data_IF_515327365829
#
_entry.id   IF_515327365829
#
_cell.length_a   1.000
_cell.length_b   1.000
_cell.length_c   1.000
_cell.angle_alpha   90.00
_cell.angle_beta   90.00
_cell.angle_gamma   90.00
#
_symmetry.space_group_name_H-M   'P 1'
#
loop_
_entity.id
_entity.type
_entity.pdbx_description
1 polymer ?
#
# COMPACT_ATOMS: atom_id res chain seq x y z
N UNK A 1 -8.51 -2.06 -9.33
CA UNK A 1 -9.33 -1.84 -9.06
C UNK A 1 -9.98 -1.11 -10.09
N UNK A 2 -11.67 -1.20 -10.34
CA UNK A 2 -12.26 0.01 -10.47
C UNK A 2 -12.97 1.23 -10.30
N UNK A 3 -12.89 2.45 -10.40
CA UNK A 3 -13.10 3.65 -9.92
C UNK A 3 -14.83 3.52 -10.51
N UNK A 4 -15.80 3.93 -9.78
CA UNK A 4 -17.34 4.13 -9.99
C UNK A 4 -17.58 5.40 -9.18
N UNK A 5 -18.21 6.37 -9.97
CA UNK A 5 -18.58 7.33 -9.44
C UNK A 5 -20.32 7.51 -8.82
N UNK A 6 -20.48 7.60 -7.56
CA UNK A 6 -21.49 7.85 -6.29
C UNK A 6 -22.12 9.04 -6.75
N UNK A 7 -23.30 9.07 -6.91
CA UNK A 7 -24.28 10.17 -5.86
C UNK A 7 -24.91 9.75 -5.11
N UNK A 8 -24.89 10.84 -3.68
CA UNK A 8 -25.25 10.73 -3.04
C UNK A 8 -25.68 11.83 -2.20
N UNK A 9 -26.72 12.01 -1.66
CA UNK A 9 -26.99 13.60 -0.66
C UNK A 9 -26.93 14.85 -1.33
N UNK A 10 -26.84 15.06 -2.99
CA UNK A 10 -26.14 16.26 -3.76
C UNK A 10 -24.72 16.50 -4.21
N UNK A 11 -24.12 15.39 -3.67
CA UNK A 11 -22.56 15.38 -3.60
C UNK A 11 -21.77 14.20 -4.71
N UNK A 12 -20.84 14.27 -5.76
CA UNK A 12 -20.67 13.38 -6.46
C UNK A 12 -19.25 12.54 -5.38
N UNK A 13 -19.09 11.44 -5.41
CA UNK A 13 -17.95 10.57 -4.47
C UNK A 13 -17.55 9.42 -5.73
N UNK A 14 -16.24 9.79 -5.86
CA UNK A 14 -15.73 9.11 -6.44
C UNK A 14 -14.72 7.50 -5.58
N UNK A 15 -15.07 6.30 -5.70
CA UNK A 15 -15.42 5.53 -4.84
C UNK A 15 -14.20 4.10 -5.77
N UNK A 16 -13.91 3.43 -5.14
CA UNK A 16 -13.29 2.53 -6.10
C UNK A 16 -13.69 0.95 -5.29
N UNK A 17 -13.43 -0.23 -6.09
CA UNK A 17 -14.16 -1.28 -6.05
C UNK A 17 -13.21 -2.34 -6.83
N UNK A 18 -13.03 -3.42 -6.17
CA UNK A 18 -12.84 -4.81 -6.54
C UNK A 18 -12.89 -5.49 -7.07
N UNK A 19 -11.86 -5.49 -8.30
CA UNK A 19 -12.48 -6.34 -9.91
C UNK A 19 -12.62 -7.02 -10.08
N UNK A 20 -11.95 -7.91 -8.96
CA UNK A 20 -12.34 -9.35 -8.90
C UNK A 20 -13.35 -10.00 -7.93
N UNK A 21 -13.65 -9.00 -6.81
CA UNK A 21 -15.06 -8.83 -6.26
C UNK A 21 -16.30 -8.56 -7.06
N UNK A 22 -16.04 -8.10 -7.93
CA UNK A 22 -17.17 -7.68 -8.96
C UNK A 22 -17.37 -8.64 -9.84
N UNK A 23 -16.35 -9.14 -9.95
CA UNK A 23 -16.87 -10.47 -10.95
C UNK A 23 -17.65 -11.38 -10.31
N UNK A 24 -17.85 -11.62 -9.03
CA UNK A 24 -18.51 -12.59 -8.07
C UNK A 24 -18.09 -13.93 -8.07
N UNK A 25 -18.48 -14.35 -7.09
CA UNK A 25 -17.99 -15.56 -5.91
C UNK A 25 -17.83 -16.74 -7.15
N UNK A 26 -18.76 -16.97 -8.49
CA UNK A 26 -18.90 -17.80 -9.18
C UNK A 26 -18.09 -18.20 -9.89
N UNK A 27 -17.02 -16.89 -10.07
CA UNK A 27 -15.59 -17.12 -11.27
C UNK A 27 -14.21 -17.30 -10.97
N UNK A 28 -14.24 -16.31 -9.57
CA UNK A 28 -13.24 -16.34 -8.61
C UNK A 28 -13.26 -16.45 -7.21
N UNK A 29 -12.60 -16.92 -6.06
CA UNK A 29 -12.44 -16.61 -5.13
C UNK A 29 -11.41 -16.06 -4.41
N UNK A 30 -10.82 -15.38 -4.69
CA UNK A 30 -9.84 -14.50 -4.37
C UNK A 30 -9.60 -13.26 -3.35
N UNK A 31 -10.90 -12.61 -3.51
CA UNK A 31 -11.36 -11.77 -2.48
C UNK A 31 -12.89 -12.11 -2.23
N UNK A 32 -12.83 -11.67 -0.61
CA UNK A 32 -13.97 -12.05 -0.05
C UNK A 32 -14.69 -11.00 0.47
N UNK A 33 -14.28 -9.69 0.21
CA UNK A 33 -14.83 -8.12 -0.06
C UNK A 33 -14.69 -7.35 -1.14
N UNK A 34 -15.46 -6.47 -0.84
CA UNK A 34 -15.54 -5.71 -2.04
C UNK A 34 -14.28 -4.57 -2.44
N UNK A 35 -12.87 -4.39 -1.22
CA UNK A 35 -12.08 -3.34 -0.86
C UNK A 35 -12.17 -2.03 -1.20
N UNK A 36 -13.67 -1.90 -1.06
CA UNK A 36 -14.07 -0.29 -1.29
C UNK A 36 -13.35 0.71 -0.59
N UNK A 37 -13.15 1.80 -1.07
CA UNK A 37 -12.57 3.01 -0.33
C UNK A 37 -12.57 4.10 -1.37
N UNK A 38 -12.70 5.19 -0.41
CA UNK A 38 -13.04 6.48 -1.23
C UNK A 38 -12.17 7.17 -2.05
N UNK A 39 -11.61 7.70 -3.03
CA UNK A 39 -10.64 7.92 -3.91
C UNK A 39 -10.27 9.56 -3.03
N UNK A 40 -11.06 10.45 -2.71
CA UNK A 40 -10.53 11.75 -1.89
C UNK A 40 -10.33 11.60 -0.94
N UNK A 41 -10.33 10.33 0.21
CA UNK A 41 -9.64 10.00 1.08
C UNK A 41 -8.37 9.64 0.57
N UNK A 42 -8.05 8.72 -0.14
CA UNK A 42 -7.04 7.90 -0.55
C UNK A 42 -5.63 9.29 -0.50
N UNK A 43 -6.14 10.29 -1.70
CA UNK A 43 -5.70 11.08 -2.00
C UNK A 43 -5.13 12.09 -1.26
N UNK A 44 -6.29 12.07 -0.26
CA UNK A 44 -5.66 13.11 0.88
C UNK A 44 -4.60 12.61 2.25
N UNK A 45 -4.68 11.05 2.01
CA UNK A 45 -3.63 10.79 3.27
C UNK A 45 -2.48 10.28 2.43
N UNK A 46 -2.57 10.09 0.77
CA UNK A 46 -1.03 9.83 -0.05
C UNK A 46 -0.54 11.47 0.11
N UNK A 47 -1.40 12.65 -0.42
CA UNK A 47 -0.63 14.15 0.10
C UNK A 47 -0.26 14.15 1.37
N UNK A 48 -0.42 13.78 2.41
CA UNK A 48 -0.26 14.46 3.42
C UNK A 48 1.15 14.06 3.67
N UNK A 49 1.14 11.76 3.39
CA UNK A 49 2.65 11.22 3.58
C UNK A 49 3.39 11.89 2.35
N UNK A 50 3.54 12.58 1.58
CA UNK A 50 4.38 13.11 0.48
C UNK A 50 4.71 14.28 1.42
N UNK A 51 3.68 15.10 1.67
CA UNK A 51 4.19 16.70 2.61
C UNK A 51 5.29 16.12 3.94
N UNK A 52 5.21 14.87 4.46
CA UNK A 52 5.86 14.40 5.58
C UNK A 52 7.36 14.26 5.56
N UNK A 53 7.04 13.58 4.12
CA UNK A 53 8.30 12.87 3.37
C UNK A 53 9.17 13.87 2.63
N UNK A 54 8.53 14.80 2.10
CA UNK A 54 9.52 16.46 1.79
C UNK A 54 9.80 17.40 2.69
N UNK A 55 8.91 17.41 3.57
CA UNK A 55 9.25 18.46 4.93
C UNK A 55 10.78 18.12 5.51
N UNK A 56 10.79 15.92 5.85
CA UNK A 56 11.80 15.66 6.25
C UNK A 56 13.08 15.65 5.45
N UNK A 57 12.81 15.59 4.00
CA UNK A 57 14.21 15.56 3.27
C UNK A 57 14.54 17.13 3.25
N UNK A 58 13.80 18.55 3.43
CA UNK A 58 14.30 19.56 3.87
C UNK A 58 15.05 19.63 5.23
N UNK A 59 14.71 19.00 6.41
CA UNK A 59 15.02 19.53 7.38
C UNK A 59 16.22 18.39 7.67
N UNK A 60 16.16 17.10 7.32
CA UNK A 60 17.47 16.62 7.69
C UNK A 60 17.86 15.08 6.42
N UNK A 61 18.70 16.50 5.56
CA UNK A 61 19.05 15.81 4.01
C UNK A 61 19.78 14.50 4.13
N UNK A 62 20.61 15.01 4.93
CA UNK A 62 21.83 13.58 5.72
C UNK A 62 21.17 12.40 5.74
N UNK A 63 20.28 12.36 7.36
CA UNK A 63 19.51 11.27 7.19
C UNK A 63 18.55 10.52 6.34
N UNK A 64 18.04 11.78 5.66
CA UNK A 64 17.08 11.10 4.64
C UNK A 64 17.76 10.51 3.76
N UNK A 65 19.09 11.03 2.95
CA UNK A 65 19.86 9.92 1.98
C UNK A 65 20.02 8.30 3.35
N UNK A 66 20.75 8.56 4.23
CA UNK A 66 20.89 7.29 5.02
C UNK A 66 19.60 6.03 4.94
N UNK A 67 18.57 6.86 5.27
CA UNK A 67 17.34 6.19 5.25
C UNK A 67 16.70 5.63 4.21
N UNK A 68 17.01 6.77 2.65
CA UNK A 68 16.64 5.91 1.86
C UNK A 68 17.61 4.71 1.75
N UNK A 69 18.62 4.99 1.58
CA UNK A 69 19.58 3.64 1.07
C UNK A 69 19.52 2.49 1.91
N UNK A 70 19.07 3.11 3.24
CA UNK A 70 18.70 1.72 4.13
C UNK A 70 17.94 1.20 3.76
N UNK A 71 16.52 1.47 3.59
CA UNK A 71 14.82 0.97 2.61
C UNK A 71 15.94 0.41 1.56
N UNK A 72 16.15 0.30 0.47
CA UNK A 72 16.98 -0.18 -0.56
C UNK A 72 17.85 -1.50 -0.17
N UNK A 73 18.73 -1.16 0.74
CA UNK A 73 19.95 -2.02 1.06
C UNK A 73 19.36 -2.84 2.23
N UNK A 74 18.18 -2.72 3.05
CA UNK A 74 17.48 -3.84 4.00
C UNK A 74 17.28 -5.35 3.35
N UNK A 75 16.93 -5.10 2.37
CA UNK A 75 16.83 -6.88 1.49
C UNK A 75 18.28 -7.20 0.76
N UNK A 76 19.14 -6.96 0.98
CA UNK A 76 20.65 -7.19 0.03
C UNK A 76 21.57 -7.12 1.09
N UNK A 77 22.09 -6.66 2.47
CA UNK A 77 23.62 -6.28 3.16
C UNK A 77 24.13 -7.69 3.56
N UNK A 78 23.88 -8.60 3.75
CA UNK A 78 24.74 -10.12 4.20
C UNK A 78 24.98 -10.97 2.47
N UNK A 79 24.02 -10.95 1.30
CA UNK A 79 24.55 -11.01 0.35
C UNK A 79 25.43 -10.13 -0.76
N UNK A 80 25.61 -8.87 -0.68
CA UNK A 80 26.17 -8.45 -1.31
C UNK A 80 27.66 -8.40 -0.60
N UNK A 81 27.67 -8.55 1.01
CA UNK A 81 29.07 -8.91 1.49
C UNK A 81 29.62 -9.68 0.93
N UNK A 82 28.97 -10.94 0.73
CA UNK A 82 29.08 -12.30 0.18
C UNK A 82 29.72 -12.33 -0.78
N UNK A 83 28.74 -12.03 -2.12
CA UNK A 83 29.25 -11.54 -3.27
C UNK A 83 30.23 -10.46 -3.65
N UNK A 84 30.81 -9.76 -2.48
CA UNK A 84 31.81 -8.75 -2.83
C UNK A 84 33.13 -9.91 -2.18
N UNK A 85 32.93 -10.44 -1.39
CA UNK A 85 34.19 -11.52 -1.00
C UNK A 85 34.15 -12.82 -2.39
N UNK A 86 33.09 -12.94 -2.54
CA UNK A 86 33.42 -14.01 -4.07
C UNK A 86 34.00 -13.62 -5.22
N UNK A 87 33.53 -12.28 -5.52
CA UNK A 87 34.19 -11.97 -6.82
C UNK A 87 35.53 -12.37 -7.12
N UNK A 88 37.02 -11.63 -6.25
CA UNK A 88 37.60 -11.79 -5.69
C UNK A 88 38.21 -13.58 -6.03
N UNK A 89 37.49 -14.06 -5.69
CA UNK A 89 38.27 -15.64 -5.54
C UNK A 89 37.90 -16.28 -6.55
N UNK A 90 36.65 -16.11 -7.89
CA UNK A 90 36.82 -16.51 -8.87
C UNK A 90 37.32 -16.18 -9.51
N UNK A 91 37.68 -14.96 -9.79
CA UNK A 91 38.41 -13.87 -10.34
C UNK A 91 40.23 -15.04 -10.05
N UNK A 92 40.54 -15.00 -9.20
CA UNK A 92 42.09 -15.52 -8.88
C UNK A 92 41.95 -17.06 -9.45
N UNK A 93 40.76 -18.08 -9.18
CA UNK A 93 40.64 -19.28 -9.88
C UNK A 93 40.16 -19.70 -10.92
N UNK A 94 40.08 -18.53 -11.31
CA UNK A 94 39.98 -18.43 -13.61
C UNK A 94 41.19 -18.22 -13.53
N UNK A 95 41.60 -17.23 -13.28
CA UNK A 95 43.38 -17.18 -13.62
C UNK A 95 44.23 -18.27 -13.25
N UNK A 96 44.23 -19.10 -12.58
CA UNK A 96 44.88 -20.42 -12.16
C UNK A 96 44.57 -21.25 -12.81
N UNK A 97 43.66 -21.26 -13.58
CA UNK A 97 42.56 -22.51 -14.58
C UNK A 97 43.01 -22.28 -15.67
N UNK A 98 42.84 -21.12 -16.18
CA UNK A 98 43.54 -20.68 -17.21
C UNK A 98 45.32 -20.75 -17.30
N UNK A 99 46.13 -20.69 -16.46
CA UNK A 99 47.52 -20.71 -16.14
C UNK A 99 48.02 -22.77 -16.58
N UNK A 100 47.05 -23.47 -15.90
CA UNK A 100 47.28 -24.80 -15.83
C UNK A 100 46.34 -25.11 -17.32
N UNK A 101 45.66 -25.17 -17.48
CA UNK A 101 44.93 -25.05 -19.33
C UNK A 101 46.35 -24.87 -20.27
N UNK A 102 46.73 -23.48 -19.83
CA UNK A 102 48.07 -23.42 -20.84
C UNK A 102 49.09 -24.41 -20.83
N UNK A 103 49.47 -24.43 -19.82
CA UNK A 103 51.00 -25.77 -19.51
C UNK A 103 49.70 -27.21 -19.55
N UNK A 104 48.91 -27.30 -19.76
CA UNK A 104 48.40 -28.96 -19.95
C UNK A 104 48.45 -29.04 -21.56
N UNK A 105 48.08 -27.71 -22.18
CA UNK A 105 48.16 -27.59 -24.01
C UNK A 105 49.69 -27.51 -24.31
N UNK A 106 50.41 -27.25 -23.46
CA UNK A 106 52.09 -27.45 -23.90
C UNK A 106 52.40 -28.70 -23.83
N UNK A 107 52.17 -29.29 -22.39
CA UNK A 107 52.79 -30.64 -22.15
C UNK A 107 51.89 -31.66 -23.29
N UNK A 108 50.96 -31.98 -23.20
CA UNK A 108 50.24 -32.54 -24.65
C UNK A 108 50.47 -32.37 -26.30
N UNK A 109 51.16 -30.81 -26.99
CA UNK A 109 51.78 -30.97 -27.43
C UNK A 109 53.25 -30.95 -27.86
N UNK A 110 53.73 -31.65 -26.67
CA UNK A 110 55.43 -32.39 -26.71
C UNK A 110 54.92 -33.86 -26.19
N UNK A 111 53.95 -34.19 -26.21
CA UNK A 111 53.96 -35.70 -26.50
C UNK A 111 54.32 -35.99 -24.93
N UNK A 112 54.06 -35.11 -23.69
CA UNK A 112 54.64 -36.00 -22.29
C UNK A 112 53.16 -36.38 -21.81
N UNK A 113 52.28 -36.21 -22.39
CA UNK A 113 50.95 -36.66 -21.95
C UNK A 113 49.90 -37.75 -22.46
N UNK A 114 49.33 -38.65 -22.21
CA UNK A 114 48.51 -39.50 -23.22
C UNK A 114 47.35 -38.56 -23.41
N UNK A 115 46.79 -38.59 -24.40
CA UNK A 115 45.88 -38.04 -25.38
C UNK A 115 44.57 -38.24 -24.58
N UNK A 116 44.27 -39.40 -24.37
CA UNK A 116 43.07 -39.25 -23.04
C UNK A 116 42.69 -38.91 -21.68
N UNK A 117 43.91 -38.70 -21.69
CA UNK A 117 44.42 -38.09 -20.22
C UNK A 117 44.11 -36.60 -20.44
N UNK A 118 44.73 -36.21 -21.27
CA UNK A 118 44.39 -34.42 -21.97
C UNK A 118 42.96 -33.73 -22.13
N UNK A 119 42.16 -35.03 -22.66
CA UNK A 119 40.83 -34.72 -23.09
C UNK A 119 40.10 -34.99 -21.64
N UNK A 120 40.38 -35.55 -20.94
CA UNK A 120 39.61 -35.44 -19.15
C UNK A 120 39.92 -34.48 -18.55
N UNK A 121 41.48 -34.29 -18.52
CA UNK A 121 41.65 -32.76 -17.82
C UNK A 121 40.78 -31.57 -18.15
N UNK A 122 40.88 -31.76 -19.72
CA UNK A 122 40.78 -29.76 -20.51
C UNK A 122 38.73 -29.85 -20.45
N UNK A 123 38.27 -31.00 -20.56
CA UNK A 123 36.89 -31.09 -19.92
C UNK A 123 36.76 -30.19 -18.62
N UNK A 124 37.12 -31.59 -17.73
CA UNK A 124 37.32 -30.70 -16.33
C UNK A 124 37.60 -29.26 -16.03
N UNK A 125 38.51 -28.92 -16.42
CA UNK A 125 39.00 -27.20 -15.97
C UNK A 125 37.98 -26.66 -16.76
N UNK A 126 37.73 -26.70 -18.18
CA UNK A 126 36.69 -25.82 -18.83
C UNK A 126 35.36 -26.02 -18.44
N UNK A 127 34.63 -26.42 -17.90
CA UNK A 127 33.50 -27.35 -17.26
C UNK A 127 33.32 -26.10 -16.08
N UNK A 128 34.66 -26.63 -14.89
CA UNK A 128 34.70 -25.14 -14.24
C UNK A 128 34.86 -24.17 -14.29
N UNK A 129 35.70 -23.23 -15.85
CA UNK A 129 35.76 -22.28 -16.20
C UNK A 129 34.52 -21.75 -15.87
N UNK A 130 33.80 -22.38 -17.12
CA UNK A 130 32.73 -21.79 -17.31
C UNK A 130 31.12 -21.85 -15.96
N UNK A 131 31.11 -22.41 -15.89
CA UNK A 131 30.56 -22.47 -14.26
C UNK A 131 30.95 -21.30 -13.40
N UNK A 132 32.64 -20.96 -13.19
CA UNK A 132 32.79 -19.29 -12.39
C UNK A 132 32.78 -18.71 -13.29
N UNK A 133 32.45 -18.23 -14.48
CA UNK A 133 32.15 -17.59 -15.37
C UNK A 133 30.38 -16.87 -15.43
N UNK A 134 29.94 -17.89 -15.51
CA UNK A 134 28.24 -17.91 -15.16
C UNK A 134 28.61 -16.88 -13.71
N UNK A 135 28.50 -17.61 -12.74
CA UNK A 135 28.45 -17.12 -11.40
C UNK A 135 29.22 -15.61 -11.56
N UNK A 136 30.43 -15.86 -12.04
CA UNK A 136 30.33 -14.04 -11.87
C UNK A 136 29.88 -13.21 -12.68
N UNK A 137 29.06 -13.46 -13.94
CA UNK A 137 28.34 -12.25 -14.92
C UNK A 137 27.07 -12.46 -13.72
N UNK A 138 26.22 -13.39 -13.45
CA UNK A 138 25.41 -13.31 -12.04
C UNK A 138 25.80 -12.20 -11.43
N UNK A 139 26.92 -12.39 -10.50
CA UNK A 139 26.93 -11.28 -9.44
C UNK A 139 27.19 -10.12 -10.19
N UNK A 140 28.01 -10.09 -11.20
CA UNK A 140 28.02 -8.37 -11.71
C UNK A 140 26.27 -8.30 -12.28
N UNK A 141 25.33 -8.79 -12.44
CA UNK A 141 24.53 -8.39 -12.54
C UNK A 141 23.68 -8.04 -11.74
N UNK A 142 24.10 -8.79 -10.64
CA UNK A 142 23.32 -8.40 -8.91
C UNK A 142 23.73 -6.87 -8.28
N UNK A 143 24.90 -6.74 -8.70
CA UNK A 143 25.63 -5.54 -8.59
C UNK A 143 25.19 -4.47 -9.41
N UNK A 144 25.10 -4.66 -10.37
CA UNK A 144 24.74 -3.44 -11.50
C UNK A 144 23.14 -2.79 -11.13
N UNK A 145 22.49 -4.55 -10.64
CA UNK A 145 21.18 -3.52 -10.11
C UNK A 145 21.04 -2.99 -8.44
N UNK A 146 22.08 -3.26 -7.85
CA UNK A 146 22.50 -2.15 -6.36
C UNK A 146 23.13 -0.75 -6.80
N UNK A 147 23.19 -0.55 -7.89
CA UNK A 147 23.76 0.92 -8.51
C UNK A 147 22.54 1.38 -9.00
N UNK A 148 22.03 0.63 -10.00
CA UNK A 148 20.78 1.08 -10.29
C UNK A 148 19.73 1.31 -8.79
N UNK A 149 20.05 0.84 -8.24
CA UNK A 149 19.03 1.42 -6.65
C UNK A 149 19.44 2.31 -6.06
N UNK A 150 20.70 2.72 -5.84
CA UNK A 150 21.79 4.00 -5.78
C UNK A 150 21.83 5.03 -6.51
N UNK A 151 21.31 4.25 -8.11
CA UNK A 151 20.51 5.69 -8.68
C UNK A 151 19.15 6.12 -8.45
N UNK A 152 18.30 5.34 -8.14
CA UNK A 152 17.54 5.17 -8.06
C UNK A 152 16.50 6.36 -6.46
N UNK A 153 17.78 6.01 -5.68
CA UNK A 153 17.56 6.51 -4.43
C UNK A 153 17.96 8.10 -4.75
N UNK A 154 18.86 8.68 -5.20
CA UNK A 154 19.14 9.60 -5.97
C UNK A 154 17.96 10.57 -6.89
N UNK A 155 17.33 9.86 -7.86
CA UNK A 155 16.18 10.19 -8.30
C UNK A 155 15.14 10.33 -7.23
N UNK A 156 15.03 9.64 -6.08
CA UNK A 156 13.87 9.93 -5.51
C UNK A 156 13.87 10.73 -4.39
N UNK A 157 15.27 11.43 -3.89
CA UNK A 157 15.90 12.39 -3.34
C UNK A 157 15.09 13.56 -3.91
N UNK A 158 15.77 14.17 -5.60
CA UNK A 158 15.78 14.92 -6.47
C UNK A 158 14.23 15.17 -6.62
N UNK A 159 13.72 14.03 -6.54
CA UNK A 159 12.03 14.49 -6.69
C UNK A 159 11.49 14.91 -5.46
N UNK A 160 11.83 14.41 -4.29
CA UNK A 160 11.10 14.59 -2.72
C UNK A 160 11.49 16.24 -2.49
N UNK A 161 12.28 16.78 -3.16
CA UNK A 161 12.97 18.02 -2.77
C UNK A 161 12.63 19.02 -3.65
N UNK A 162 12.18 19.02 -5.18
CA UNK A 162 11.30 19.15 -5.95
C UNK A 162 10.09 19.54 -5.94
N UNK A 163 9.42 18.85 -5.07
CA UNK A 163 7.98 18.64 -4.90
C UNK A 163 7.81 19.26 -3.47
N UNK A 164 8.15 19.86 -2.61
CA UNK A 164 8.26 20.09 -1.29
C UNK A 164 7.38 20.80 -1.02
N UNK A 165 6.53 22.22 -1.90
CA UNK A 165 5.56 23.34 -2.14
C UNK A 165 4.43 22.65 -2.86
N UNK A 166 3.78 21.70 -2.20
CA UNK A 166 2.68 21.29 -2.55
C UNK A 166 0.86 22.25 -2.88
N UNK A 167 0.44 22.68 -3.13
CA UNK A 167 -0.78 23.39 -3.27
C UNK A 167 -1.67 22.54 -4.34
N UNK A 168 -1.47 21.60 -5.17
CA UNK A 168 -2.41 20.61 -5.34
C UNK A 168 -1.35 19.20 -5.84
N UNK A 169 -2.11 18.09 -5.96
CA UNK A 169 -1.75 16.90 -6.24
C UNK A 169 -1.85 16.49 -7.59
N UNK A 170 -1.41 16.22 -8.37
CA UNK A 170 -1.61 17.03 -10.03
C UNK A 170 -1.21 15.19 -10.35
N UNK A 171 -2.03 14.74 -11.55
CA UNK A 171 -1.96 12.81 -11.71
C UNK A 171 -0.52 12.37 -12.06
N UNK A 172 0.14 13.66 -12.72
CA UNK A 172 1.52 13.41 -13.34
C UNK A 172 2.55 12.89 -11.76
N UNK A 173 2.05 13.90 -10.87
CA UNK A 173 3.00 13.99 -9.81
C UNK A 173 3.27 12.33 -9.24
N UNK A 174 1.81 11.95 -9.19
CA UNK A 174 1.29 10.59 -8.53
C UNK A 174 2.03 9.72 -9.02
N UNK A 175 1.78 9.35 -10.53
CA UNK A 175 2.01 8.04 -11.39
C UNK A 175 3.78 8.41 -11.30
N UNK A 176 4.52 9.61 -11.15
CA UNK A 176 6.00 9.84 -10.80
C UNK A 176 6.17 9.52 -9.32
N UNK A 177 6.22 9.28 -8.29
CA UNK A 177 6.11 8.70 -7.26
C UNK A 177 5.71 7.82 -6.64
N UNK A 178 4.44 6.96 -7.27
CA UNK A 178 3.82 6.09 -7.25
C UNK A 178 3.74 5.03 -7.53
N UNK A 179 4.12 3.99 -7.44
CA UNK A 179 4.31 2.80 -8.03
C UNK A 179 2.52 2.10 -8.05
N UNK A 180 2.04 1.65 -6.70
CA UNK A 180 1.25 1.11 -6.13
C UNK A 180 0.61 1.45 -5.21
N UNK A 181 -0.95 1.11 -4.85
CA UNK A 181 -1.58 1.48 -3.88
C UNK A 181 -2.47 0.54 -3.42
N UNK A 182 -1.96 -0.81 -2.10
CA UNK A 182 -2.26 -1.73 -1.50
C UNK A 182 -3.14 -1.37 -1.02
N UNK A 183 -4.76 -1.77 -0.99
CA UNK A 183 -5.85 -1.28 0.14
C UNK A 183 -6.31 -2.62 0.66
N UNK A 184 -5.95 -2.35 1.68
CA UNK A 184 -6.23 -3.84 2.71
C UNK A 184 -8.14 -4.11 3.43
N UNK A 185 -8.23 -5.68 3.47
CA UNK A 185 -9.73 -5.50 3.82
C UNK A 185 -9.86 -4.92 5.39
N UNK A 186 -11.07 -4.13 5.20
CA UNK A 186 -11.42 -3.34 6.12
C UNK A 186 -11.84 -4.18 7.57
N UNK A 187 -11.05 -3.85 8.74
CA UNK A 187 -11.20 -4.33 9.85
C UNK A 187 -13.03 -5.21 10.41
N UNK A 188 -14.04 -4.04 10.04
CA UNK A 188 -15.37 -4.47 10.08
C UNK A 188 -16.06 -4.31 9.17
N UNK A 189 -16.63 -5.66 8.59
CA UNK A 189 -17.40 -5.79 7.41
C UNK A 189 -19.03 -4.87 7.47
N UNK A 190 -19.70 -4.23 6.68
CA UNK A 190 -20.45 -2.80 6.55
C UNK A 190 -20.70 -1.89 7.35
N UNK A 191 -19.75 -1.59 8.07
CA UNK A 191 -19.97 -0.78 9.24
C UNK A 191 -19.69 0.67 8.13
N UNK A 192 -20.27 1.81 9.08
CA UNK A 192 -19.49 3.26 8.01
C UNK A 192 -18.77 3.72 8.22
N UNK A 193 -18.22 3.76 10.08
CA UNK A 193 -17.10 3.79 10.29
C UNK A 193 -16.22 2.56 10.71
N UNK A 194 -14.67 2.73 9.82
CA UNK A 194 -14.34 1.25 10.24
C UNK A 194 -12.35 2.16 9.68
N UNK A 195 -11.42 1.59 10.24
CA UNK A 195 -10.03 1.67 10.64
C UNK A 195 -9.75 0.68 8.74
N UNK A 196 -9.26 1.10 7.94
CA UNK A 196 -8.79 0.69 6.82
C UNK A 196 -7.41 0.55 6.27
N UNK A 197 -6.42 -0.07 6.83
CA UNK A 197 -4.77 -0.44 5.77
C UNK A 197 -4.52 -0.07 4.66
N UNK A 198 -4.02 1.10 4.74
CA UNK A 198 -3.32 1.33 2.87
C UNK A 198 -2.00 1.12 2.83
N UNK A 199 -1.20 0.77 1.94
CA UNK A 199 -0.35 0.40 2.10
C UNK A 199 0.24 1.24 0.25
N UNK A 200 1.12 2.12 0.36
CA UNK A 200 1.75 3.13 -0.70
C UNK A 200 3.50 2.40 -1.19
N UNK A 201 3.51 2.28 -2.18
CA UNK A 201 4.56 1.77 -2.51
C UNK A 201 4.85 2.79 -4.27
N UNK A 202 6.50 3.36 -3.64
CA UNK A 202 7.37 4.65 -4.63
C UNK A 202 7.82 3.25 -5.38
N UNK A 203 7.47 4.20 -6.89
CA UNK A 203 8.62 3.74 -7.95
C UNK A 203 9.88 3.47 -7.59
N UNK A 204 10.97 4.09 -6.91
CA UNK A 204 12.25 4.35 -6.85
C UNK A 204 12.84 3.49 -5.79
N UNK A 205 11.80 3.48 -4.42
CA UNK A 205 12.30 2.86 -3.32
C UNK A 205 11.64 1.43 -2.84
N UNK A 206 10.17 1.73 -3.55
CA UNK A 206 9.21 0.55 -3.21
C UNK A 206 8.83 0.59 -1.76
N UNK A 207 8.23 -0.15 -0.99
CA UNK A 207 7.74 -0.40 0.44
C UNK A 207 8.95 0.92 1.36
N UNK A 208 8.43 1.96 1.27
CA UNK A 208 9.01 2.85 2.40
C UNK A 208 8.88 2.25 4.12
N UNK A 209 9.30 1.94 4.21
CA UNK A 209 8.93 1.45 5.83
C UNK A 209 10.10 2.16 6.82
N UNK A 210 9.71 2.96 7.29
CA UNK A 210 10.92 3.94 8.15
C UNK A 210 9.94 4.66 9.16
N UNK A 211 10.62 4.47 10.64
CA UNK A 211 10.57 5.44 11.09
C UNK A 211 9.31 6.35 11.27
N UNK A 212 9.38 7.64 10.37
CA UNK A 212 9.16 8.16 9.79
C UNK A 212 7.27 8.00 9.26
N UNK A 213 7.47 6.88 8.98
CA UNK A 213 6.08 6.17 8.40
C UNK A 213 5.60 5.39 9.72
N UNK A 214 5.89 4.83 10.16
CA UNK A 214 5.77 4.34 11.31
C UNK A 214 5.12 5.24 12.99
N UNK A 215 5.70 6.94 12.87
CA UNK A 215 5.00 7.83 13.78
C UNK A 215 3.49 8.03 12.59
N UNK A 216 3.59 8.17 11.38
CA UNK A 216 1.71 8.17 10.76
C UNK A 216 1.22 7.07 10.48
N UNK A 217 1.65 5.89 10.95
CA UNK A 217 0.95 4.62 11.11
C UNK A 217 0.05 5.17 12.81
N UNK A 218 -0.98 4.90 12.55
CA UNK A 218 -1.65 4.97 14.04
C UNK A 218 -1.39 3.98 14.91
N UNK A 219 -0.98 4.50 16.05
CA UNK A 219 -0.48 3.44 16.89
C UNK A 219 -1.44 2.51 17.53
N UNK A 220 -1.81 1.18 17.96
CA UNK A 220 -2.63 0.23 18.54
C UNK A 220 -3.49 1.22 19.20
N UNK A 221 -3.06 2.10 20.23
CA UNK A 221 -3.53 2.67 20.85
C UNK A 221 -5.28 3.98 20.68
N UNK A 222 -4.38 4.39 19.28
CA UNK A 222 -5.13 5.80 18.72
C UNK A 222 -5.81 4.85 17.92
N UNK A 223 -5.77 3.57 16.98
CA UNK A 223 -6.51 2.45 16.56
C UNK A 223 -7.43 2.61 17.54
N UNK A 224 -7.40 2.47 18.35
CA UNK A 224 -8.49 2.05 19.71
C UNK A 224 -9.41 3.04 20.34
N UNK A 225 -8.49 4.22 20.11
CA UNK A 225 -9.35 5.08 20.67
C UNK A 225 -10.24 6.18 19.64
N UNK A 226 -9.75 5.97 17.90
CA UNK A 226 -10.89 6.22 17.10
C UNK A 226 -11.84 4.80 17.02
N UNK A 227 -11.56 3.74 17.40
CA UNK A 227 -12.71 3.03 17.81
C UNK A 227 -13.70 3.46 18.45
N UNK A 228 -13.89 4.02 19.68
CA UNK A 228 -14.48 4.63 20.87
C UNK A 228 -15.25 5.77 20.14
N UNK A 229 -14.55 6.15 19.39
CA UNK A 229 -14.63 7.66 18.55
C UNK A 229 -16.10 7.44 17.66
N UNK A 230 -15.83 6.14 17.01
CA UNK A 230 -16.43 6.30 16.27
C UNK A 230 -17.85 5.31 16.72
N UNK A 231 -17.55 4.39 18.23
CA UNK A 231 -18.37 3.42 18.68
C UNK A 231 -19.54 4.55 19.70
N UNK A 232 -19.22 6.09 19.91
CA UNK A 232 -19.97 7.19 20.01
C UNK A 232 -20.16 7.67 19.49
N UNK A 233 -20.33 8.02 18.30
CA UNK A 233 -21.16 8.59 17.10
C UNK A 233 -21.95 7.91 16.85
N UNK A 234 -21.91 6.44 16.98
CA UNK A 234 -22.89 5.02 16.47
C UNK A 234 -23.87 5.72 17.29
N UNK A 235 -23.68 5.76 18.75
CA UNK A 235 -24.46 5.86 19.70
C UNK A 235 -25.02 6.92 20.09
N UNK A 236 -24.69 8.30 20.03
CA UNK A 236 -25.30 9.36 19.76
C UNK A 236 -26.07 9.85 18.40
N UNK A 237 -25.80 9.31 17.04
CA UNK A 237 -26.45 9.25 16.27
C UNK A 237 -27.78 8.74 16.43
N UNK A 238 -27.58 7.40 16.96
CA UNK A 238 -29.04 6.21 17.45
C UNK A 238 -29.89 7.31 18.41
N UNK A 239 -29.26 7.91 19.36
CA UNK A 239 -29.88 9.28 20.75
C UNK A 239 -30.34 10.53 19.98
N UNK A 240 -29.80 10.96 18.94
CA UNK A 240 -30.28 11.58 17.89
C UNK A 240 -31.37 11.34 17.43
N UNK A 241 -31.29 10.44 16.67
CA UNK A 241 -32.96 9.98 15.98
C UNK A 241 -33.96 9.69 16.97
N UNK A 242 -33.48 9.16 18.09
CA UNK A 242 -34.65 8.94 19.10
C UNK A 242 -35.21 9.78 19.75
N UNK A 243 -34.49 10.94 19.76
CA UNK A 243 -34.97 12.22 20.09
C UNK A 243 -35.45 12.86 19.34
N UNK A 244 -35.38 13.20 17.86
CA UNK A 244 -36.41 13.69 16.80
C UNK A 244 -37.41 12.48 16.63
N UNK A 245 -37.59 11.21 16.74
CA UNK A 245 -38.77 10.34 16.58
C UNK A 245 -39.66 10.58 17.80
N UNK A 246 -38.93 11.07 19.21
CA UNK A 246 -39.88 10.72 19.99
C UNK A 246 -40.99 12.12 19.91
N UNK A 247 -39.84 13.01 19.72
CA UNK A 247 -40.59 14.83 19.32
C UNK A 247 -41.69 14.45 18.01
N UNK A 248 -41.26 13.85 17.55
CA UNK A 248 -42.34 13.37 16.33
C UNK A 248 -43.79 12.89 16.77
N UNK A 249 -43.44 11.91 17.77
CA UNK A 249 -44.36 11.06 18.06
C UNK A 249 -45.15 11.87 19.15
N UNK A 250 -44.88 12.66 20.29
CA UNK A 250 -45.15 13.05 20.83
C UNK A 250 -46.12 14.49 20.31
N UNK A 251 -45.31 15.21 19.42
CA UNK A 251 -46.54 16.10 18.53
C UNK A 251 -47.88 15.89 18.11
N UNK A 252 -47.57 14.51 16.98
CA UNK A 252 -48.63 13.62 16.39
C UNK A 252 -49.59 13.31 17.58
N UNK A 253 -49.45 12.57 18.53
CA UNK A 253 -50.20 12.02 19.59
C UNK A 253 -50.92 13.08 20.25
N UNK A 254 -50.00 14.43 20.45
CA UNK A 254 -51.05 15.58 20.90
C UNK A 254 -52.04 15.92 19.74
N UNK A 255 -51.72 16.06 18.59
CA UNK A 255 -52.32 16.75 17.74
C UNK A 255 -53.69 15.34 17.29
N UNK A 256 -53.51 14.19 17.66
CA UNK A 256 -54.66 13.28 17.59
C UNK A 256 -55.75 13.54 19.19
N UNK A 257 -55.04 13.88 19.65
CA UNK A 257 -55.75 14.19 21.18
C UNK A 257 -56.84 15.49 20.67
N UNK A 258 -56.27 16.37 20.13
CA UNK A 258 -57.00 17.80 19.92
C UNK A 258 -57.98 17.45 18.84
N UNK A 259 -58.01 16.11 17.56
CA UNK A 259 -58.81 16.12 16.79
C UNK A 259 -59.92 15.03 17.57
N UNK A 260 -59.56 14.44 18.88
CA UNK A 260 -60.68 13.58 19.62
C UNK A 260 -61.73 14.27 20.23
N UNK A 261 -60.49 15.47 20.93
CA UNK A 261 -61.39 16.41 21.51
C UNK A 261 -62.74 17.26 20.79
N UNK A 262 -62.54 17.50 19.67
CA UNK A 262 -63.29 18.39 18.86
C UNK A 262 -64.66 17.43 18.18
N UNK A 263 -63.65 15.94 17.98
CA UNK A 263 -64.98 14.94 17.39
C UNK A 263 -66.03 14.61 18.57
N UNK A 264 -65.53 14.39 20.04
CA UNK A 264 -66.43 14.50 20.89
C UNK A 264 -67.24 15.65 21.12
N UNK A 265 -66.93 17.62 20.93
CA UNK A 265 -67.36 18.52 21.03
C UNK A 265 -68.74 18.27 19.94
N UNK A 266 -68.28 17.86 18.74
CA UNK A 266 -68.76 18.23 18.01
C UNK A 266 -70.55 16.58 18.03
N UNK A 267 -70.40 15.48 18.70
CA UNK A 267 -71.07 14.63 19.03
C UNK A 267 -71.71 15.29 19.97
N UNK A 268 -71.48 15.49 20.97
CA UNK A 268 -71.96 16.57 22.54
C UNK A 268 -73.10 17.73 21.72
N UNK A 269 -72.74 18.39 20.84
CA UNK A 269 -73.22 19.77 19.97
C UNK A 269 -74.78 19.18 19.52
N UNK A 270 -74.47 18.06 18.81
CA UNK A 270 -75.37 17.18 17.97
C UNK A 270 -76.21 16.37 18.41
N UNK A 271 -76.25 15.92 20.20
CA UNK A 271 -76.98 15.46 20.84
C UNK A 271 -77.86 16.64 21.50
N UNK A 272 -77.10 17.75 21.92
CA UNK A 272 -77.88 18.71 22.85
C UNK A 272 -78.97 19.59 21.62
N UNK A 273 -78.86 19.31 20.49
CA UNK A 273 -79.42 20.09 18.96
C UNK A 273 -81.07 18.77 19.00
N UNK A 274 -80.65 17.55 19.08
CA UNK A 274 -81.59 16.97 19.02
C UNK A 274 -82.15 17.04 20.22
N UNK A 275 -81.95 17.00 21.35
CA UNK A 275 -82.58 16.98 22.54
C UNK A 275 -83.06 18.41 23.27
N UNK A 276 -83.18 19.43 22.10
CA UNK A 276 -83.71 20.65 21.94
C UNK A 276 -84.87 20.41 20.72
N UNK A 277 -85.01 19.44 20.03
CA UNK A 277 -85.80 19.43 18.61
C UNK A 277 -87.07 18.18 19.14
N UNK A 278 -86.61 17.79 20.68
CA UNK A 278 -87.98 16.98 21.33
C UNK A 278 -88.46 17.74 21.94
#
# INVERSE_FOLDING_TARGET
MHIRTIYKNGKVQHVTYCSEYAKGKAKHSKCNSPHRIDVDEVMENIAEVLRKIAQYSLENRADFEKLVKVSLYKEQTEEVKKNQKRMPQITDRMEQIERVMNKLYEDNALGNMDTERYEQLSRKYAEEYYTLKAEKEEIKERFSECENASQRAKKFIGLAESYSNFEELTPTIINEFISKIIVHERDVKRAKYVVQRIEVYFNYIGKFENELTKQIEPTEQEMLQMRKEIEEAKKEKARAYRRAYYKEYRANNLEKCREYEKLKAREYRAKKKLQRAT
#
